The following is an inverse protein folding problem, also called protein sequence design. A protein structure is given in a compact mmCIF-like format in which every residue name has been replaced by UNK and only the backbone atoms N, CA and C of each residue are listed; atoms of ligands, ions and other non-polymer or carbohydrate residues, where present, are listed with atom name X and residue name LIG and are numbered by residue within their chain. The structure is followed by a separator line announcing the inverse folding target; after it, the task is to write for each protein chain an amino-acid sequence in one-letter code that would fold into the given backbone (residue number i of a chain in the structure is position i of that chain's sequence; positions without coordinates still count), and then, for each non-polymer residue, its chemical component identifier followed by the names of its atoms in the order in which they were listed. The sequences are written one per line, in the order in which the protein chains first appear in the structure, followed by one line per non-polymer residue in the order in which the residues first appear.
data_IF_426130444032
#
_entry.id   IF_426130444032
#
_cell.length_a   1.000
_cell.length_b   1.000
_cell.length_c   1.000
_cell.angle_alpha   90.00
_cell.angle_beta   90.00
_cell.angle_gamma   90.00
#
_symmetry.space_group_name_H-M   'P 1'
#
loop_
_entity.id
_entity.type
_entity.pdbx_description
1 polymer ?
#
# COMPACT_ATOMS: atom_id res chain seq x y z
N UNK A 1 17.92 36.51 13.96
CA UNK A 1 16.67 35.44 13.01
C UNK A 1 17.67 34.58 11.73
N UNK A 2 18.33 33.68 12.50
CA UNK A 2 18.97 32.87 11.74
C UNK A 2 18.17 31.64 10.95
N UNK A 3 18.00 32.32 9.57
CA UNK A 3 17.18 30.61 8.88
C UNK A 3 18.42 29.89 8.78
N UNK A 4 17.74 29.21 9.79
CA UNK A 4 18.93 27.34 9.03
C UNK A 4 18.21 26.82 7.50
N UNK A 5 19.32 26.88 6.59
CA UNK A 5 19.14 26.84 5.42
C UNK A 5 19.73 25.32 5.55
N UNK A 6 19.24 24.20 6.29
CA UNK A 6 20.01 22.88 6.00
C UNK A 6 19.58 22.03 4.62
N UNK A 7 20.13 21.65 3.91
CA UNK A 7 20.30 21.37 2.66
C UNK A 7 19.21 19.49 3.00
N UNK A 8 19.25 18.85 4.24
CA UNK A 8 18.83 18.16 4.55
C UNK A 8 17.13 18.03 4.61
N UNK A 9 16.32 19.20 5.02
CA UNK A 9 15.47 19.61 5.37
C UNK A 9 14.19 19.37 3.70
N UNK A 10 15.62 19.66 2.52
CA UNK A 10 14.23 19.76 1.36
C UNK A 10 14.26 18.00 0.75
N UNK A 11 15.11 16.63 1.41
CA UNK A 11 15.16 15.81 1.10
C UNK A 11 14.10 14.94 1.48
N UNK A 12 13.54 15.40 3.15
CA UNK A 12 12.99 14.69 3.79
C UNK A 12 11.15 15.77 3.93
N UNK A 13 10.82 15.34 2.60
CA UNK A 13 9.57 16.22 2.63
C UNK A 13 8.79 15.12 3.29
N UNK A 14 8.15 14.89 4.56
CA UNK A 14 7.52 14.18 5.10
C UNK A 14 5.69 14.72 4.92
N UNK A 15 5.29 13.65 4.26
CA UNK A 15 3.80 14.25 3.69
C UNK A 15 2.99 14.44 5.10
N UNK A 16 2.62 15.64 5.08
CA UNK A 16 1.52 16.35 6.26
C UNK A 16 -0.14 15.37 5.95
N UNK A 17 0.31 14.34 6.00
CA UNK A 17 -1.24 13.58 5.55
C UNK A 17 -1.08 12.03 5.54
N UNK A 18 -2.05 10.94 5.48
CA UNK A 18 -2.10 9.47 5.07
C UNK A 18 -1.91 9.94 3.99
N UNK A 19 -0.97 9.24 3.25
CA UNK A 19 -0.59 8.98 1.95
C UNK A 19 -1.52 8.23 0.91
N UNK A 20 -1.32 8.29 -0.40
CA UNK A 20 -2.29 7.04 -1.16
C UNK A 20 -1.20 5.93 -1.13
N UNK A 21 -0.32 6.27 -0.87
CA UNK A 21 0.78 4.82 -0.60
C UNK A 21 0.58 4.36 0.76
N UNK A 22 0.35 4.64 1.81
CA UNK A 22 -0.04 4.37 2.97
C UNK A 22 -0.88 3.45 3.66
N UNK A 23 -2.52 4.22 2.23
CA UNK A 23 -3.56 3.41 1.88
C UNK A 23 -3.61 2.27 1.39
N UNK A 24 -2.42 1.76 -0.12
CA UNK A 24 -2.10 0.84 -0.78
C UNK A 24 -1.59 -0.44 0.39
N UNK A 25 -0.75 0.11 1.19
CA UNK A 25 0.31 -0.69 2.14
C UNK A 25 -0.69 -0.90 3.24
N UNK A 26 -1.69 -0.56 3.75
CA UNK A 26 -2.71 -1.29 4.33
C UNK A 26 -3.72 -2.23 3.97
N UNK A 27 -3.77 -2.06 2.25
CA UNK A 27 -4.70 -2.31 1.88
C UNK A 27 -4.64 -4.15 1.48
N UNK A 28 -3.28 -4.21 1.43
CA UNK A 28 -2.40 -6.16 0.75
C UNK A 28 -2.67 -6.86 2.19
N UNK A 29 -1.98 -6.44 3.24
CA UNK A 29 -2.60 -7.42 4.08
C UNK A 29 -4.04 -7.24 5.10
N UNK A 30 -4.67 -6.53 4.54
CA UNK A 30 -5.92 -6.33 4.48
C UNK A 30 -6.85 -6.97 3.95
N UNK A 31 -6.36 -7.51 2.54
CA UNK A 31 -7.26 -8.20 1.42
C UNK A 31 -6.94 -9.84 1.73
N UNK A 32 -5.54 -9.96 2.23
CA UNK A 32 -4.86 -11.51 2.99
C UNK A 32 -5.90 -11.44 3.70
N UNK A 33 -5.59 -11.32 5.26
CA UNK A 33 -6.57 -11.12 6.35
C UNK A 33 -8.21 -11.22 5.85
N UNK A 34 -8.54 -10.47 5.23
CA UNK A 34 -10.12 -10.97 4.58
C UNK A 34 -10.84 -12.48 4.35
N UNK A 35 -9.44 -12.88 2.95
CA UNK A 35 -9.34 -14.39 2.62
C UNK A 35 -9.23 -15.23 3.26
N UNK A 36 -8.50 -15.20 4.63
CA UNK A 36 -8.36 -15.98 5.92
C UNK A 36 -9.63 -16.28 6.54
N UNK A 37 -9.88 -14.85 6.80
CA UNK A 37 -11.31 -14.91 7.47
C UNK A 37 -12.61 -15.49 6.90
N UNK A 38 -12.28 -15.29 5.49
CA UNK A 38 -13.36 -15.76 4.91
C UNK A 38 -13.30 -17.21 4.77
N UNK A 39 -11.86 -18.09 4.87
CA UNK A 39 -11.73 -19.25 4.83
C UNK A 39 -12.23 -20.05 6.39
N UNK A 40 -12.02 -19.43 7.40
CA UNK A 40 -12.58 -19.55 8.88
C UNK A 40 -13.78 -19.48 8.40
N UNK A 41 -14.43 -18.56 8.34
CA UNK A 41 -16.01 -18.28 8.30
C UNK A 41 -16.76 -19.81 7.29
N UNK A 42 -15.91 -20.44 6.22
CA UNK A 42 -16.75 -21.20 5.50
C UNK A 42 -15.85 -22.54 5.86
N UNK A 43 -15.04 -22.42 6.70
CA UNK A 43 -14.59 -23.76 7.27
C UNK A 43 -13.81 -24.65 5.86
N UNK A 44 -13.13 -23.31 5.37
CA UNK A 44 -12.57 -24.15 3.77
C UNK A 44 -10.72 -24.12 4.07
N UNK A 45 -10.15 -25.30 3.64
CA UNK A 45 -8.67 -24.84 3.97
C UNK A 45 -8.29 -23.89 3.82
N UNK A 46 -7.30 -23.07 4.96
CA UNK A 46 -7.03 -21.50 5.15
C UNK A 46 -5.82 -21.21 3.83
N UNK A 47 -5.30 -22.24 2.90
CA UNK A 47 -4.17 -22.29 2.12
C UNK A 47 -5.28 -21.53 0.76
N UNK A 48 -6.54 -22.10 0.76
CA UNK A 48 -7.30 -21.44 -0.25
C UNK A 48 -8.18 -20.27 -0.21
N UNK A 49 -8.40 -19.60 1.14
CA UNK A 49 -8.49 -18.72 1.51
C UNK A 49 -7.41 -17.68 0.69
N UNK A 50 -6.58 -18.05 1.75
CA UNK A 50 -4.95 -17.31 1.09
C UNK A 50 -4.66 -16.86 -0.59
N UNK A 51 -5.30 -17.89 -0.97
CA UNK A 51 -4.78 -18.07 -2.24
C UNK A 51 -5.93 -17.07 -2.97
N UNK A 52 -7.39 -17.05 -2.47
CA UNK A 52 -8.36 -16.35 -3.20
C UNK A 52 -7.89 -14.82 -3.00
N UNK A 53 -7.32 -14.51 -1.30
CA UNK A 53 -7.16 -13.18 -0.99
C UNK A 53 -5.51 -12.60 -1.79
N UNK A 54 -5.10 -13.70 -1.88
CA UNK A 54 -3.79 -13.10 -2.95
C UNK A 54 -4.01 -12.46 -4.14
N UNK A 55 -5.21 -13.09 -5.27
CA UNK A 55 -5.67 -12.80 -6.48
C UNK A 55 -5.47 -11.35 -6.67
N UNK A 56 -6.80 -10.56 -5.84
CA UNK A 56 -6.91 -9.01 -5.39
C UNK A 56 -5.38 -8.37 -5.51
N UNK A 57 -5.07 -9.18 -4.36
CA UNK A 57 -3.88 -8.42 -3.59
C UNK A 57 -2.36 -7.52 -4.64
N UNK A 58 -2.62 -9.25 -5.15
CA UNK A 58 -1.44 -8.68 -6.76
C UNK A 58 -2.16 -7.92 -7.32
N UNK A 59 -3.24 -7.82 -8.20
CA UNK A 59 -3.85 -6.70 -8.62
C UNK A 59 -3.31 -5.21 -8.06
N UNK A 60 -3.71 -5.03 -6.95
CA UNK A 60 -3.09 -3.77 -5.84
C UNK A 60 -2.07 -3.67 -6.27
N UNK A 61 -1.35 -4.41 -6.18
CA UNK A 61 0.63 -4.29 -6.24
C UNK A 61 0.39 -3.74 -8.02
N UNK A 62 -0.49 -4.37 -8.76
CA UNK A 62 -0.08 -4.47 -10.40
C UNK A 62 -0.77 -3.22 -10.56
N UNK A 63 -1.29 -2.61 -9.98
CA UNK A 63 -1.92 -0.91 -9.70
C UNK A 63 -1.24 -0.29 -9.38
N UNK A 64 -0.75 -0.51 -8.45
CA UNK A 64 -0.33 0.61 -7.51
C UNK A 64 1.24 0.74 -8.42
N UNK A 65 1.70 -0.24 -9.31
CA UNK A 65 3.03 -0.34 -9.73
C UNK A 65 2.93 0.58 -11.46
N UNK A 66 1.87 0.06 -11.61
CA UNK A 66 1.78 0.64 -13.45
C UNK A 66 0.76 1.51 -13.75
N UNK A 67 -0.50 1.88 -12.69
CA UNK A 67 -1.39 2.64 -12.81
C UNK A 67 -1.61 4.21 -12.31
N UNK A 68 -1.07 3.81 -11.19
CA UNK A 68 -0.86 5.07 -10.13
C UNK A 68 0.66 5.03 -9.67
N UNK A 69 1.66 4.76 -10.85
CA UNK A 69 3.36 5.10 -10.53
C UNK A 69 3.45 5.89 -9.51
N UNK A 70 4.27 5.87 -8.75
CA UNK A 70 4.90 6.99 -7.52
C UNK A 70 5.64 8.23 -8.40
N UNK A 71 6.34 7.57 -9.82
CA UNK A 71 7.25 8.24 -10.82
C UNK A 71 6.83 9.25 -11.72
N UNK A 72 5.41 9.26 -11.40
CA UNK A 72 4.64 10.54 -12.29
C UNK A 72 4.29 11.51 -11.56
N UNK A 73 4.27 11.84 -10.25
CA UNK A 73 3.90 12.79 -9.11
C UNK A 73 4.90 13.55 -9.31
N UNK A 74 6.46 13.38 -9.44
CA UNK A 74 7.57 13.99 -9.53
C UNK A 74 7.43 14.88 -10.94
N UNK A 75 6.36 15.21 -12.05
CA UNK A 75 6.79 15.76 -13.09
C UNK A 75 6.00 17.42 -13.17
N UNK A 76 5.36 17.61 -12.14
CA UNK A 76 5.22 19.31 -11.96
C UNK A 76 5.90 20.23 -11.26
#
# INVERSE_FOLDING_TARGET
MSVSNDPLDAVVDVPDGVSRYDVVLVLIPALLLAGVAAAVVSSLAIAYGAALGAVPASGTVGYALFVDSPVESTAE
#
